data_IF_502323302052
#
_entry.id   IF_502323302052
#
_cell.length_a   1.000
_cell.length_b   1.000
_cell.length_c   1.000
_cell.angle_alpha   90.00
_cell.angle_beta   90.00
_cell.angle_gamma   90.00
#
_symmetry.space_group_name_H-M   'P 1'
#
loop_
_entity.id
_entity.type
_entity.pdbx_description
1 polymer ?
#
# COMPACT_ATOMS: atom_id res chain seq x y z
N UNK A 1 2.71 -44.06 -10.99
CA UNK A 1 3.56 -43.48 -11.92
C UNK A 1 2.78 -42.63 -12.45
N UNK A 2 1.12 -42.57 -12.72
CA UNK A 2 0.02 -41.79 -13.10
C UNK A 2 -0.21 -40.53 -11.61
N UNK A 3 -0.30 -40.82 -10.57
CA UNK A 3 -0.07 -40.19 -9.29
C UNK A 3 0.68 -39.08 -9.49
N UNK A 4 2.14 -39.54 -9.72
CA UNK A 4 2.99 -38.50 -9.25
C UNK A 4 3.07 -37.47 -10.25
N UNK A 5 3.10 -38.37 -11.59
CA UNK A 5 2.63 -37.39 -12.80
C UNK A 5 1.68 -36.31 -12.97
N UNK A 6 0.62 -36.74 -12.14
CA UNK A 6 -0.45 -35.87 -11.56
C UNK A 6 -0.02 -34.58 -10.64
N UNK A 7 0.38 -35.20 -9.65
CA UNK A 7 1.12 -34.20 -8.75
C UNK A 7 1.89 -33.21 -9.44
N UNK A 8 3.03 -33.69 -10.50
CA UNK A 8 3.78 -32.50 -11.34
C UNK A 8 2.97 -31.80 -11.74
N UNK A 9 2.15 -31.69 -12.73
CA UNK A 9 1.13 -31.51 -13.51
C UNK A 9 0.34 -29.96 -12.58
N UNK A 10 -0.13 -30.37 -11.35
CA UNK A 10 -0.59 -29.54 -10.83
C UNK A 10 0.13 -28.31 -10.12
N UNK A 11 1.12 -28.74 -9.63
CA UNK A 11 2.09 -27.61 -9.07
C UNK A 11 2.92 -27.17 -10.65
N UNK A 12 3.28 -27.73 -11.46
CA UNK A 12 3.69 -26.52 -12.71
C UNK A 12 2.72 -25.17 -12.77
N UNK A 13 1.10 -26.15 -13.04
CA UNK A 13 0.19 -25.18 -13.32
C UNK A 13 0.22 -23.87 -12.13
N UNK A 14 0.05 -24.33 -10.64
CA UNK A 14 0.34 -23.64 -9.52
C UNK A 14 1.64 -22.50 -9.94
N UNK A 15 2.90 -22.94 -10.23
CA UNK A 15 3.50 -21.76 -10.21
C UNK A 15 3.57 -20.89 -11.38
N UNK A 16 3.00 -21.36 -12.39
CA UNK A 16 2.74 -20.64 -13.65
C UNK A 16 1.31 -19.68 -13.55
N UNK A 17 0.41 -20.39 -12.21
CA UNK A 17 -0.44 -19.09 -12.35
C UNK A 17 0.33 -17.92 -11.02
N UNK A 18 0.79 -18.34 -10.46
CA UNK A 18 1.44 -17.08 -9.37
C UNK A 18 2.53 -16.20 -10.05
N UNK A 19 3.10 -16.75 -11.46
CA UNK A 19 4.27 -16.06 -12.22
C UNK A 19 3.30 -15.42 -12.58
N UNK A 20 1.82 -15.85 -13.65
CA UNK A 20 1.57 -15.15 -14.93
C UNK A 20 0.58 -13.89 -13.22
N UNK A 21 0.46 -13.96 -12.82
CA UNK A 21 -0.63 -12.96 -11.71
C UNK A 21 0.35 -11.74 -11.27
N UNK A 22 1.63 -12.33 -10.50
CA UNK A 22 2.27 -11.53 -10.51
C UNK A 22 2.93 -10.22 -11.61
N UNK A 23 3.34 -10.99 -13.06
CA UNK A 23 4.02 -10.41 -14.12
C UNK A 23 2.42 -9.62 -14.00
N UNK A 24 1.42 -9.84 -14.78
CA UNK A 24 0.03 -9.04 -14.89
C UNK A 24 0.03 -7.94 -13.61
N UNK A 25 0.37 -8.21 -12.68
CA UNK A 25 -0.16 -7.05 -11.70
C UNK A 25 0.99 -5.72 -11.82
N UNK A 26 1.73 -6.22 -12.02
CA UNK A 26 3.25 -5.33 -12.48
C UNK A 26 2.89 -4.43 -13.48
N UNK A 27 2.70 -5.18 -14.28
CA UNK A 27 2.04 -4.49 -16.04
C UNK A 27 1.05 -3.18 -14.94
N UNK A 28 0.18 -4.13 -14.88
CA UNK A 28 -1.19 -3.14 -14.63
C UNK A 28 -0.74 -1.88 -13.42
N UNK A 29 0.11 -1.61 -12.59
CA UNK A 29 0.39 -1.05 -11.73
C UNK A 29 1.62 -0.14 -12.42
N UNK A 30 2.20 -0.69 -13.55
CA UNK A 30 3.00 0.56 -13.95
C UNK A 30 2.45 1.17 -15.27
N UNK A 31 1.56 0.95 -16.03
CA UNK A 31 0.71 1.05 -16.78
C UNK A 31 -0.41 2.07 -16.20
N UNK A 32 -0.73 1.98 -14.44
CA UNK A 32 -1.55 2.87 -14.18
C UNK A 32 -0.69 4.38 -13.54
N UNK A 33 0.52 4.11 -13.10
CA UNK A 33 1.79 5.26 -12.55
C UNK A 33 1.56 6.34 -14.09
N UNK A 34 1.57 5.23 -15.24
CA UNK A 34 1.87 6.30 -16.13
C UNK A 34 1.09 7.22 -16.74
N UNK A 35 -0.39 6.52 -16.29
CA UNK A 35 -1.78 6.83 -17.05
C UNK A 35 -2.10 8.20 -16.13
N UNK A 36 -1.65 8.08 -14.90
CA UNK A 36 -1.78 9.26 -13.90
C UNK A 36 -1.22 10.28 -13.17
N UNK A 37 -0.04 10.19 -14.09
CA UNK A 37 0.92 11.20 -13.93
C UNK A 37 0.54 12.66 -14.59
N UNK A 38 -0.58 12.30 -15.34
CA UNK A 38 -1.14 13.95 -16.05
C UNK A 38 -2.97 13.36 -15.96
N UNK A 39 -3.32 13.10 -15.02
CA UNK A 39 -4.19 13.29 -14.32
C UNK A 39 -4.77 13.81 -13.05
N UNK A 40 -5.62 14.35 -12.86
CA UNK A 40 -6.12 15.12 -11.18
C UNK A 40 -5.88 13.95 -10.34
N UNK A 41 -5.40 13.74 -9.55
CA UNK A 41 -5.43 12.73 -8.39
C UNK A 41 -6.82 12.93 -7.56
N UNK A 42 -7.25 13.88 -7.30
CA UNK A 42 -9.14 13.83 -6.64
C UNK A 42 -9.95 13.44 -7.86
N UNK A 43 -9.74 13.04 -8.60
CA UNK A 43 -10.41 11.91 -10.23
C UNK A 43 -10.97 10.81 -9.42
N UNK A 44 -9.49 9.78 -8.94
CA UNK A 44 -9.64 8.50 -8.64
C UNK A 44 -9.27 7.92 -7.27
N UNK A 45 -8.81 9.00 -6.39
CA UNK A 45 -8.93 9.05 -4.93
C UNK A 45 -9.06 10.07 -4.26
N UNK A 46 -9.90 9.88 -3.30
CA UNK A 46 -10.66 10.95 -2.33
C UNK A 46 -9.61 10.27 -1.24
N UNK A 47 -9.16 11.04 -0.20
CA UNK A 47 -8.34 11.12 1.01
C UNK A 47 -9.51 11.39 2.31
N UNK A 48 -9.33 10.46 3.31
CA UNK A 48 -9.88 11.29 4.63
C UNK A 48 -8.81 11.77 5.28
N UNK A 49 -9.53 13.29 5.50
CA UNK A 49 -8.72 13.97 6.05
C UNK A 49 -8.45 13.70 7.79
N UNK A 50 -9.35 13.28 8.44
CA UNK A 50 -9.83 12.85 10.01
C UNK A 50 -7.96 12.12 10.07
N UNK A 51 -7.49 11.09 9.59
CA UNK A 51 -6.86 9.97 9.03
C UNK A 51 -5.51 10.92 9.04
N UNK A 52 -5.55 12.13 8.22
CA UNK A 52 -4.08 12.76 8.16
C UNK A 52 -3.99 13.49 8.87
N UNK A 53 -5.42 14.70 9.74
CA UNK A 53 -4.99 15.41 10.64
C UNK A 53 -4.52 14.39 11.60
N UNK A 54 -5.34 13.50 12.36
CA UNK A 54 -4.31 12.35 13.11
C UNK A 54 -2.58 12.33 12.63
N UNK A 55 -2.32 12.06 11.67
CA UNK A 55 -0.87 11.69 11.55
C UNK A 55 0.09 12.45 11.66
N UNK A 56 -0.60 14.21 10.98
CA UNK A 56 0.31 15.54 11.42
C UNK A 56 0.43 15.76 12.71
N UNK A 57 0.15 15.34 13.95
CA UNK A 57 0.55 15.85 14.79
C UNK A 57 1.67 14.88 15.33
N UNK A 58 2.29 13.60 14.64
CA UNK A 58 3.19 12.74 15.02
C UNK A 58 4.13 13.58 13.94
N UNK A 59 3.57 13.67 12.80
CA UNK A 59 5.14 14.23 12.18
C UNK A 59 5.87 15.29 11.87
N UNK A 60 5.09 15.93 13.15
CA UNK A 60 5.49 17.63 13.55
C UNK A 60 6.43 17.25 14.83
N UNK A 61 5.87 16.25 15.60
CA UNK A 61 7.51 16.07 16.79
C UNK A 61 8.28 15.27 15.82
N UNK A 62 7.70 14.77 14.57
CA UNK A 62 9.12 13.69 13.72
C UNK A 62 10.26 14.44 13.25
N UNK A 63 9.58 15.59 12.50
CA UNK A 63 10.17 15.89 11.40
C UNK A 63 11.00 18.34 12.82
N UNK A 64 10.13 17.54 13.44
CA UNK A 64 11.09 19.12 14.61
C UNK A 64 10.36 20.11 13.89
N UNK A 65 9.18 20.21 13.73
CA UNK A 65 8.14 21.54 13.05
C UNK A 65 7.33 21.69 14.15
N UNK A 66 6.51 22.74 13.56
CA UNK A 66 5.21 23.09 14.32
C UNK A 66 4.42 23.80 13.16
N UNK A 67 3.24 23.35 12.93
CA UNK A 67 2.29 23.88 12.01
C UNK A 67 2.02 25.15 12.12
N UNK A 68 2.25 25.96 11.23
CA UNK A 68 2.50 27.32 11.29
C UNK A 68 1.13 27.89 10.34
N UNK A 69 0.06 27.17 9.60
CA UNK A 69 -1.20 27.41 9.54
C UNK A 69 -2.53 26.71 10.11
N UNK A 70 -2.73 27.47 11.53
CA UNK A 70 -3.88 26.91 11.26
C UNK A 70 -5.19 26.72 11.24
N UNK A 71 -6.26 26.17 11.72
CA UNK A 71 -7.90 25.49 10.85
C UNK A 71 -8.23 26.37 10.04
N UNK A 72 -8.69 28.05 10.94
CA UNK A 72 -9.09 28.53 9.76
C UNK A 72 -8.51 29.13 8.89
N UNK A 73 -7.51 29.64 8.25
CA UNK A 73 -6.68 29.55 7.15
C UNK A 73 -6.07 28.51 6.39
N UNK A 74 -6.57 27.30 7.47
CA UNK A 74 -6.62 25.81 5.76
C UNK A 74 -8.15 25.99 5.28
N UNK A 75 -8.85 26.20 5.96
CA UNK A 75 -10.36 26.08 5.61
C UNK A 75 -10.69 27.91 4.81
N UNK A 76 -9.94 28.89 5.07
CA UNK A 76 -10.50 30.14 4.03
C UNK A 76 -9.59 29.77 2.69
N UNK A 77 -8.49 28.81 2.65
CA UNK A 77 -7.48 28.65 1.44
C UNK A 77 -8.14 27.14 0.89
N UNK A 78 -9.13 26.43 1.50
CA UNK A 78 -9.31 25.57 0.49
C UNK A 78 -8.11 24.16 0.42
N UNK A 79 -7.21 24.02 1.58
CA UNK A 79 -6.07 23.75 1.74
C UNK A 79 -5.91 22.14 1.49
N UNK A 80 -7.42 21.23 1.53
CA UNK A 80 -7.64 20.07 1.75
C UNK A 80 -7.85 19.85 0.53
N UNK A 81 -8.54 20.79 -0.31
CA UNK A 81 -8.65 20.96 -1.81
C UNK A 81 -7.40 21.08 -2.80
N UNK A 82 -6.79 21.58 -2.63
CA UNK A 82 -5.26 22.19 -2.90
C UNK A 82 -4.67 20.33 -2.86
N UNK A 83 -4.51 20.08 -1.58
CA UNK A 83 -3.77 18.78 -1.34
C UNK A 83 -4.43 17.86 -2.07
N UNK A 84 -5.65 17.26 -2.42
CA UNK A 84 -6.25 16.96 -2.74
C UNK A 84 -5.60 16.39 -4.55
N UNK A 85 -5.83 17.92 -4.63
CA UNK A 85 -5.22 17.83 -6.32
C UNK A 85 -3.89 17.81 -6.63
N UNK A 86 -3.05 17.93 -5.66
CA UNK A 86 -1.24 17.22 -5.56
C UNK A 86 -1.18 16.37 -5.30
N UNK A 87 -2.02 15.74 -4.77
CA UNK A 87 -1.70 14.37 -4.01
C UNK A 87 -1.12 13.56 -5.00
N UNK A 88 0.49 13.62 -5.79
CA UNK A 88 0.32 12.43 -6.67
C UNK A 88 1.33 11.15 -6.13
N UNK A 89 1.45 11.09 -4.55
CA UNK A 89 1.95 10.09 -3.58
C UNK A 89 1.77 8.92 -4.10
N UNK A 90 2.52 7.99 -4.11
CA UNK A 90 2.01 6.45 -3.99
C UNK A 90 1.91 5.36 -2.97
N UNK A 91 2.31 6.26 -1.67
CA UNK A 91 2.09 5.02 0.15
C UNK A 91 1.30 6.10 0.75
N UNK A 92 0.59 5.95 1.72
CA UNK A 92 0.44 6.21 3.21
C UNK A 92 1.31 7.13 3.76
N UNK A 93 2.57 6.87 3.79
CA UNK A 93 3.47 7.68 4.50
C UNK A 93 3.74 8.91 3.28
N UNK A 94 3.66 8.65 2.42
CA UNK A 94 3.79 10.06 1.31
C UNK A 94 2.87 11.42 1.44
N UNK A 95 1.51 10.52 1.99
CA UNK A 95 0.07 11.32 2.14
C UNK A 95 0.06 12.24 2.92
N UNK A 96 0.77 11.39 4.38
CA UNK A 96 0.79 11.82 5.75
C UNK A 96 1.99 13.44 5.63
N UNK A 97 3.22 12.77 4.54
CA UNK A 97 3.95 14.33 4.72
C UNK A 97 4.13 14.82 3.81
N UNK A 98 3.00 14.91 2.92
CA UNK A 98 2.61 15.78 2.04
C UNK A 98 1.52 16.87 2.33
N UNK A 99 0.72 15.95 3.68
CA UNK A 99 -0.61 16.73 4.10
C UNK A 99 0.32 17.67 4.85
N UNK A 100 1.43 16.86 6.10
CA UNK A 100 2.21 17.68 6.81
C UNK A 100 2.85 18.73 6.49
N UNK A 101 3.47 18.94 5.61
CA UNK A 101 4.11 19.60 4.40
C UNK A 101 3.69 20.61 4.34
N UNK A 102 2.28 20.64 3.74
CA UNK A 102 1.47 21.75 3.84
C UNK A 102 0.93 22.90 4.56
N UNK A 103 0.56 22.20 5.97
CA UNK A 103 0.48 22.94 7.42
C UNK A 103 1.87 23.53 7.86
N UNK A 104 3.03 23.12 7.54
CA UNK A 104 4.56 23.83 7.84
C UNK A 104 4.61 24.23 7.01
N UNK A 105 4.87 25.29 6.17
CA UNK A 105 5.14 25.88 5.25
C UNK A 105 6.31 26.79 5.40
N UNK A 106 7.45 26.95 5.35
CA UNK A 106 8.72 27.87 5.10
C UNK A 106 8.55 28.28 4.17
N UNK A 107 9.07 29.49 5.22
CA UNK A 107 8.69 30.84 4.44
C UNK A 107 10.14 31.05 3.51
N UNK A 108 11.55 29.98 4.20
CA UNK A 108 12.30 30.06 3.18
C UNK A 108 12.42 28.89 2.74
N UNK A 109 12.53 28.45 1.22
CA UNK A 109 12.43 27.17 0.99
C UNK A 109 13.82 26.52 1.23
N UNK A 110 14.78 27.32 0.87
CA UNK A 110 16.04 26.62 0.50
C UNK A 110 16.97 25.84 1.95
N UNK A 111 16.00 26.35 3.14
CA UNK A 111 16.27 25.29 4.32
C UNK A 111 15.42 23.82 4.26
N UNK A 112 14.71 23.52 3.81
CA UNK A 112 13.67 22.74 3.65
C UNK A 112 13.62 21.45 3.45
N UNK A 113 14.11 20.71 4.42
CA UNK A 113 14.40 19.30 4.45
C UNK A 113 13.45 18.23 3.52
N UNK A 114 12.61 18.76 3.27
CA UNK A 114 11.21 18.12 2.20
C UNK A 114 11.71 18.44 0.73
N UNK A 115 12.08 19.86 0.66
CA UNK A 115 11.64 20.34 -0.40
C UNK A 115 13.10 19.82 -0.86
N UNK A 116 13.84 19.23 -2.12
CA UNK A 116 15.22 19.49 -2.73
C UNK A 116 14.45 19.64 -4.38
N UNK A 117 14.79 20.39 -4.74
CA UNK A 117 15.02 21.45 -6.12
C UNK A 117 15.16 20.63 -6.96
N UNK A 118 16.99 19.77 -7.02
CA UNK A 118 17.65 18.76 -8.26
C UNK A 118 16.78 17.51 -7.67
N UNK A 119 16.71 17.00 -7.18
CA UNK A 119 15.69 15.93 -6.85
C UNK A 119 14.02 15.93 -7.93
N UNK A 120 13.11 17.27 -7.46
CA UNK A 120 12.76 17.62 -8.71
C UNK A 120 13.05 17.52 -9.80
N UNK A 121 14.24 18.37 -10.43
CA UNK A 121 14.72 18.80 -11.35
C UNK A 121 15.11 17.18 -11.80
N UNK A 122 15.73 16.43 -11.76
CA UNK A 122 15.97 14.92 -11.51
C UNK A 122 15.21 14.38 -12.10
N UNK A 123 14.20 14.04 -10.98
CA UNK A 123 12.74 13.21 -11.22
C UNK A 123 11.68 13.56 -12.20
N UNK A 124 11.77 15.34 -12.85
CA UNK A 124 11.49 15.41 -13.90
C UNK A 124 11.76 15.20 -15.22
N UNK A 125 12.68 15.48 -15.36
CA UNK A 125 13.71 15.13 -16.83
C UNK A 125 13.81 13.35 -16.93
N UNK A 126 13.91 12.51 -15.73
CA UNK A 126 14.18 11.11 -16.18
C UNK A 126 12.75 10.45 -15.43
N UNK A 127 11.73 10.68 -16.67
CA UNK A 127 10.51 9.39 -16.64
C UNK A 127 10.76 8.28 -16.49
N UNK A 128 11.60 7.54 -16.95
CA UNK A 128 11.49 5.77 -16.18
C UNK A 128 12.25 5.30 -15.14
N UNK A 129 13.07 6.53 -14.45
CA UNK A 129 13.38 6.58 -13.22
C UNK A 129 12.62 6.57 -12.30
N UNK A 130 11.82 7.89 -12.55
CA UNK A 130 10.67 8.24 -12.00
C UNK A 130 9.31 7.19 -11.50
N UNK A 131 9.06 6.83 -12.52
CA UNK A 131 8.00 5.34 -12.76
C UNK A 131 8.59 4.42 -11.62
N UNK A 132 10.34 4.21 -12.00
CA UNK A 132 10.66 2.90 -11.32
C UNK A 132 10.28 3.47 -9.67
N UNK A 133 10.56 4.57 -8.97
CA UNK A 133 10.73 5.01 -7.49
C UNK A 133 9.17 5.07 -7.01
N UNK A 134 8.00 5.61 -8.28
CA UNK A 134 7.05 5.54 -7.92
C UNK A 134 6.03 4.02 -7.82
N UNK A 135 6.85 3.17 -8.76
CA UNK A 135 6.07 1.83 -8.53
C UNK A 135 6.52 1.11 -7.41
N UNK A 136 8.02 1.28 -6.84
CA UNK A 136 8.07 0.89 -5.36
C UNK A 136 7.19 1.35 -4.24
N UNK A 137 7.02 2.38 -4.84
CA UNK A 137 6.32 3.30 -3.52
C UNK A 137 5.20 2.74 -3.57
N UNK A 138 4.34 2.67 -4.60
CA UNK A 138 3.38 2.08 -4.94
C UNK A 138 3.10 0.76 -4.73
N UNK A 139 3.93 -0.34 -4.02
CA UNK A 139 3.81 -1.55 -3.38
C UNK A 139 3.92 -1.31 -1.95
N UNK A 140 4.38 0.10 -1.16
CA UNK A 140 3.88 -0.01 0.17
C UNK A 140 2.44 0.25 0.29
N UNK A 141 1.29 0.56 -0.58
CA UNK A 141 0.10 1.14 -0.50
C UNK A 141 -0.15 2.45 -0.14
N UNK A 142 -1.18 3.16 -0.95
CA UNK A 142 -1.96 3.78 0.22
C UNK A 142 -3.38 3.44 0.80
N UNK A 143 -3.75 2.48 0.72
CA UNK A 143 -5.24 2.36 1.62
C UNK A 143 -4.78 1.25 2.61
N UNK A 144 -4.76 2.00 3.56
CA UNK A 144 -4.35 1.39 4.85
C UNK A 144 -5.43 1.65 5.72
N UNK A 145 -6.71 0.99 6.05
CA UNK A 145 -8.05 0.58 6.45
C UNK A 145 -7.66 1.26 7.84
N UNK A 146 -6.32 0.87 8.54
CA UNK A 146 -5.80 1.13 9.84
C UNK A 146 -4.90 2.07 9.56
N UNK A 147 -5.43 2.88 11.00
CA UNK A 147 -4.92 4.48 11.48
C UNK A 147 -3.36 4.26 10.92
N UNK A 148 -3.32 4.95 9.56
CA UNK A 148 -1.80 6.11 9.47
C UNK A 148 -0.46 5.06 10.31
N UNK A 149 0.91 5.38 9.26
CA UNK A 149 1.86 4.78 9.85
C UNK A 149 2.82 4.78 11.22
N UNK A 150 1.82 5.80 11.67
CA UNK A 150 2.16 6.24 12.73
C UNK A 150 2.47 5.35 14.06
N UNK A 151 1.14 4.89 13.95
CA UNK A 151 0.56 3.96 15.09
C UNK A 151 1.36 3.07 14.75
N UNK A 152 1.98 2.20 13.55
CA UNK A 152 3.00 1.10 13.77
C UNK A 152 4.57 1.62 14.57
N UNK A 153 5.22 3.14 14.42
CA UNK A 153 6.36 3.31 14.72
C UNK A 153 6.36 3.72 16.24
N UNK A 154 4.91 4.52 16.38
CA UNK A 154 4.67 4.58 17.84
C UNK A 154 4.34 3.44 18.70
N UNK A 155 3.64 2.71 18.46
CA UNK A 155 2.81 1.91 19.42
C UNK A 155 4.15 0.60 20.01
N UNK A 156 4.18 0.40 20.83
CA UNK A 156 5.52 -0.43 21.71
C UNK A 156 4.16 -1.96 21.59
N UNK A 157 2.82 -1.95 21.13
CA UNK A 157 2.27 -2.44 21.70
C UNK A 157 1.06 -3.76 20.45
N UNK A 158 1.77 -5.00 21.19
CA UNK A 158 1.42 -6.25 20.53
C UNK A 158 0.65 -6.37 19.29
N UNK A 159 0.72 -6.74 18.48
CA UNK A 159 -0.04 -6.76 17.52
C UNK A 159 -1.19 -7.38 17.27
N UNK A 160 -2.56 -6.73 17.58
CA UNK A 160 -3.76 -7.09 17.81
C UNK A 160 -4.17 -7.60 16.17
N UNK A 161 -3.44 -8.67 15.80
CA UNK A 161 -3.76 -8.74 14.15
C UNK A 161 -5.48 -9.38 14.06
N UNK A 162 -6.51 -7.99 13.49
CA UNK A 162 -7.53 -7.74 13.57
C UNK A 162 -8.11 -8.87 12.69
N UNK A 163 -7.89 -10.10 12.90
CA UNK A 163 -8.56 -11.35 12.31
C UNK A 163 -10.04 -11.24 12.35
N UNK A 164 -10.77 -9.95 12.45
CA UNK A 164 -12.27 -10.35 13.22
C UNK A 164 -13.22 -10.39 12.15
N UNK A 165 -12.73 -11.23 11.08
CA UNK A 165 -13.33 -11.36 10.19
C UNK A 165 -13.51 -13.40 10.07
N UNK A 166 -14.63 -13.63 10.46
CA UNK A 166 -15.48 -15.13 10.78
C UNK A 166 -14.72 -16.19 9.32
N UNK A 167 -14.62 -15.13 8.40
CA UNK A 167 -14.21 -16.01 6.78
C UNK A 167 -12.32 -15.88 6.90
N UNK A 168 -11.88 -15.38 7.48
CA UNK A 168 -10.38 -15.21 7.61
C UNK A 168 -10.01 -16.39 8.01
N UNK A 169 -10.61 -16.42 9.95
CA UNK A 169 -10.26 -18.02 10.32
C UNK A 169 -10.41 -19.34 9.86
N UNK A 170 -12.25 -18.77 8.99
CA UNK A 170 -12.46 -20.54 8.60
C UNK A 170 -11.66 -20.89 7.21
N UNK A 171 -10.59 -19.53 6.54
CA UNK A 171 -9.37 -20.15 5.42
C UNK A 171 -8.83 -20.62 5.64
N UNK A 172 -8.01 -20.10 7.14
CA UNK A 172 -7.03 -20.19 7.91
C UNK A 172 -6.89 -21.99 8.33
N UNK A 173 -8.24 -22.20 8.46
CA UNK A 173 -8.01 -23.84 8.84
C UNK A 173 -8.40 -24.85 8.35
N UNK A 174 -8.37 -24.67 6.67
CA UNK A 174 -8.62 -25.35 5.26
C UNK A 174 -7.29 -25.94 5.13
N UNK A 175 -5.75 -25.29 5.20
CA UNK A 175 -4.71 -25.93 5.12
C UNK A 175 -4.63 -27.23 6.22
N UNK A 176 -4.63 -27.15 7.70
CA UNK A 176 -4.67 -28.24 8.63
C UNK A 176 -5.70 -29.53 8.24
N UNK A 177 -7.21 -28.68 8.08
CA UNK A 177 -8.11 -29.70 7.90
C UNK A 177 -7.39 -30.88 6.61
N UNK A 178 -6.96 -29.84 5.39
CA UNK A 178 -6.10 -30.77 4.32
C UNK A 178 -4.98 -32.10 4.67
N UNK A 179 -4.36 -31.64 5.75
CA UNK A 179 -2.90 -32.28 6.08
C UNK A 179 -3.50 -33.93 7.00
N UNK A 180 -4.78 -33.23 7.59
CA UNK A 180 -5.68 -34.92 7.95
C UNK A 180 -6.39 -35.75 6.64
N UNK A 181 -6.38 -35.29 6.06
CA UNK A 181 -7.11 -35.62 5.03
C UNK A 181 -5.95 -36.67 4.13
N UNK A 182 -5.08 -36.04 3.69
CA UNK A 182 -3.89 -36.49 3.30
C UNK A 182 -3.45 -37.76 3.33
N UNK A 183 -3.94 -38.29 5.14
CA UNK A 183 -3.35 -39.19 6.08
C UNK A 183 -4.51 -40.35 4.75
N UNK A 184 -6.01 -40.12 4.95
CA UNK A 184 -6.86 -40.95 3.88
C UNK A 184 -6.69 -41.01 2.48
N UNK A 185 -6.32 -40.40 1.93
CA UNK A 185 -6.65 -39.98 0.89
C UNK A 185 -5.31 -38.96 0.07
N UNK A 186 -4.31 -39.51 -0.44
CA UNK A 186 -3.45 -38.46 -0.59
C UNK A 186 -3.87 -37.60 -1.44
N UNK A 187 -3.94 -37.86 -2.38
CA UNK A 187 -4.47 -37.25 -4.03
C UNK A 187 -5.77 -35.58 -3.37
N UNK A 188 -6.61 -36.45 -2.63
CA UNK A 188 -7.60 -35.01 -2.20
C UNK A 188 -7.29 -34.29 -1.37
N UNK A 189 -6.03 -34.74 -0.04
CA UNK A 189 -5.46 -34.16 0.63
C UNK A 189 -4.59 -32.94 0.15
N UNK A 190 -3.86 -33.53 -0.97
CA UNK A 190 -2.89 -32.21 -1.68
C UNK A 190 -3.90 -31.34 -2.59
N UNK A 191 -5.14 -31.90 -3.05
CA UNK A 191 -5.53 -30.81 -3.69
C UNK A 191 -6.42 -29.57 -2.67
N UNK A 192 -7.32 -30.20 -1.93
CA UNK A 192 -7.59 -29.28 -0.99
C UNK A 192 -6.44 -28.57 -0.18
N UNK A 193 -5.43 -29.04 -0.39
CA UNK A 193 -3.83 -28.05 0.16
C UNK A 193 -3.67 -27.19 -0.67
N UNK A 194 -3.83 -27.57 -1.96
CA UNK A 194 -3.36 -26.41 -2.69
C UNK A 194 -4.73 -25.09 -3.05
N UNK A 195 -5.52 -25.62 -3.19
CA UNK A 195 -6.89 -24.81 -3.50
C UNK A 195 -7.17 -23.61 -2.01
N UNK A 196 -6.61 -24.42 -0.94
CA UNK A 196 -6.70 -23.04 0.23
C UNK A 196 -5.83 -22.44 0.20
N UNK A 197 -4.39 -22.69 0.03
CA UNK A 197 -3.38 -21.49 -0.26
C UNK A 197 -3.86 -20.40 -1.43
N UNK A 198 -4.40 -20.89 -2.36
CA UNK A 198 -4.79 -20.11 -3.36
C UNK A 198 -6.46 -19.17 -2.98
N UNK A 199 -6.97 -19.95 -2.07
CA UNK A 199 -8.15 -19.11 -1.54
C UNK A 199 -7.62 -17.99 -0.50
N UNK A 200 -6.87 -18.31 0.19
CA UNK A 200 -6.26 -17.27 1.13
C UNK A 200 -5.21 -16.39 0.26
N UNK A 201 -4.49 -16.22 -0.55
CA UNK A 201 -3.82 -15.45 -1.38
C UNK A 201 -4.85 -14.20 -2.00
N UNK A 202 -6.10 -15.23 -2.29
CA UNK A 202 -7.31 -14.51 -2.58
C UNK A 202 -7.97 -12.93 -2.03
N UNK A 203 -8.38 -13.57 -0.34
CA UNK A 203 -8.41 -12.80 0.34
C UNK A 203 -7.81 -11.95 1.78
N UNK A 204 -6.25 -12.09 1.39
CA UNK A 204 -5.37 -11.48 1.84
C UNK A 204 -4.90 -9.64 1.20
#
# INVERSE_FOLDING_TARGET
MNEVIFIIVIVVIVIFSIVFMTIKERHKSQQMIQRRWNQDPSSYYEPNERNLIESSHYLFTLLEKEGNINHATWQDLDLFDVYKKINLTYSKFGEDILYTSLKAIDINPSSSPLINEEWQLYLTNHMDERAKIQYRLNQLGKKIKTNSLYRYFLEDTSIKMVLSSSFIKLFASLPILSCILMIFSPVIGIGLFIASIFLMLFFI
#
